data_IF_756400178433
#
_entry.id   IF_756400178433
#
_cell.length_a   1.000
_cell.length_b   1.000
_cell.length_c   1.000
_cell.angle_alpha   90.00
_cell.angle_beta   90.00
_cell.angle_gamma   90.00
#
_symmetry.space_group_name_H-M   'P 1'
#
loop_
_entity.id
_entity.type
_entity.pdbx_description
1 polymer ?
#
# COMPACT_ATOMS: atom_id res chain seq x y z
N UNK A 1 5.22 16.13 3.12
CA UNK A 1 5.65 14.92 3.46
C UNK A 1 6.45 14.04 2.60
N UNK A 2 7.68 14.18 1.85
CA UNK A 2 8.26 13.75 1.29
C UNK A 2 8.25 11.80 1.21
N UNK A 3 8.49 11.01 0.09
CA UNK A 3 8.80 9.98 0.52
C UNK A 3 9.31 9.11 1.24
N UNK A 4 11.31 9.54 1.31
CA UNK A 4 12.04 9.93 1.83
C UNK A 4 11.55 9.87 3.72
N UNK A 5 10.69 11.41 3.54
CA UNK A 5 10.26 11.50 5.31
C UNK A 5 9.48 10.17 5.65
N UNK A 6 8.41 10.15 4.80
CA UNK A 6 7.65 8.80 4.67
C UNK A 6 8.33 7.65 5.57
N UNK A 7 9.66 7.15 4.51
CA UNK A 7 10.55 5.78 4.88
C UNK A 7 11.19 5.92 6.12
N UNK A 8 11.73 6.96 6.58
CA UNK A 8 12.15 7.56 7.39
C UNK A 8 11.40 7.81 8.97
N UNK A 9 10.28 7.84 8.85
CA UNK A 9 9.58 7.92 10.07
C UNK A 9 8.97 6.35 9.89
N UNK A 10 8.87 5.94 9.40
CA UNK A 10 7.84 4.59 9.55
C UNK A 10 8.99 3.10 9.15
N UNK A 11 10.36 3.50 9.23
CA UNK A 11 11.37 2.51 8.56
C UNK A 11 11.49 1.86 10.06
N UNK A 12 11.89 0.44 9.94
CA UNK A 12 11.41 -0.83 10.97
C UNK A 12 10.94 -0.33 12.07
N UNK A 13 9.39 0.20 11.95
CA UNK A 13 8.00 0.28 12.85
C UNK A 13 6.99 -0.34 12.59
N UNK A 14 6.41 -0.74 13.39
CA UNK A 14 5.04 -1.59 13.23
C UNK A 14 4.20 -0.53 13.06
N UNK A 15 3.44 -0.17 12.40
CA UNK A 15 2.41 1.10 12.35
C UNK A 15 0.82 0.08 12.61
N UNK A 16 0.06 0.55 13.45
CA UNK A 16 -1.35 0.00 13.64
C UNK A 16 -2.35 0.97 13.13
N UNK A 17 -2.63 1.44 12.00
CA UNK A 17 -3.32 2.48 11.93
C UNK A 17 -4.94 2.43 12.29
N UNK A 18 -5.39 1.54 12.74
CA UNK A 18 -7.06 1.18 13.25
C UNK A 18 -6.78 0.59 14.39
N UNK A 19 -5.53 0.48 15.16
CA UNK A 19 -6.12 0.00 16.95
C UNK A 19 -5.90 -1.33 16.58
N UNK A 20 -6.13 -1.96 15.79
CA UNK A 20 -6.58 -3.88 16.13
C UNK A 20 -5.80 -4.43 15.15
N UNK A 21 -5.26 -5.63 15.72
CA UNK A 21 -4.86 -6.43 15.23
C UNK A 21 -3.31 -6.16 14.86
N UNK A 22 -2.84 -5.22 15.52
CA UNK A 22 -1.31 -4.88 15.67
C UNK A 22 -0.85 -4.36 14.07
N UNK A 23 0.44 -3.97 13.90
CA UNK A 23 0.92 -3.61 12.43
C UNK A 23 0.74 -4.57 11.70
N UNK A 24 -0.25 -4.29 10.53
CA UNK A 24 0.06 -5.23 9.30
C UNK A 24 0.57 -4.47 8.07
N UNK A 25 0.49 -4.67 6.48
CA UNK A 25 0.35 -4.54 5.75
C UNK A 25 -0.20 -3.34 5.54
N UNK A 26 -1.74 -3.62 5.69
CA UNK A 26 -2.75 -2.59 5.17
C UNK A 26 -2.32 -1.68 6.01
N UNK A 27 -2.02 -1.52 7.36
CA UNK A 27 -2.48 -0.03 8.42
C UNK A 27 -1.25 0.70 7.61
N UNK A 28 0.00 0.14 7.36
CA UNK A 28 1.26 0.82 6.27
C UNK A 28 0.19 1.53 5.46
N UNK A 29 -0.14 0.74 4.32
CA UNK A 29 -1.21 1.13 3.02
C UNK A 29 -1.90 2.51 3.61
N UNK A 30 -2.64 2.21 4.53
CA UNK A 30 -4.01 3.47 4.70
C UNK A 30 -2.79 4.08 5.78
N UNK A 31 -1.69 4.43 6.47
CA UNK A 31 -0.66 5.71 6.85
C UNK A 31 -0.16 6.26 5.27
N UNK A 32 0.01 5.65 4.29
CA UNK A 32 0.38 5.83 3.47
C UNK A 32 -0.66 6.72 2.99
N UNK A 33 -1.12 6.57 2.32
CA UNK A 33 -2.42 7.55 2.27
C UNK A 33 -3.02 9.01 2.75
N UNK A 34 -2.75 8.75 4.31
CA UNK A 34 -3.03 10.07 5.04
C UNK A 34 -1.69 10.98 4.49
N UNK A 35 -0.71 10.37 5.33
CA UNK A 35 0.28 10.97 5.20
C UNK A 35 0.75 11.42 3.85
N UNK A 36 1.19 10.86 2.99
CA UNK A 36 1.69 11.09 0.92
C UNK A 36 0.60 11.34 0.57
N UNK A 37 -1.05 11.34 0.50
CA UNK A 37 -1.90 11.48 -0.58
C UNK A 37 -2.83 12.49 0.00
N UNK A 38 -2.60 12.70 1.23
CA UNK A 38 -3.66 13.97 1.99
C UNK A 38 -4.85 13.39 2.01
N UNK A 39 -5.18 11.39 2.10
CA UNK A 39 -6.61 10.95 1.84
C UNK A 39 -7.23 11.57 3.39
N UNK A 40 -7.76 12.04 4.13
CA UNK A 40 -8.90 11.95 5.11
C UNK A 40 -9.23 10.55 5.65
N UNK A 41 -9.65 9.70 4.76
CA UNK A 41 -10.69 8.95 5.10
C UNK A 41 -10.45 7.31 4.58
N UNK A 42 -8.70 7.00 4.83
CA UNK A 42 -8.53 5.64 4.19
C UNK A 42 -9.30 4.62 3.97
N UNK A 43 -9.89 4.15 5.22
CA UNK A 43 -10.46 3.07 5.81
C UNK A 43 -11.89 3.18 4.91
N UNK A 44 -12.72 4.12 4.88
CA UNK A 44 -13.85 4.33 4.27
C UNK A 44 -13.35 3.53 2.42
N UNK A 45 -12.43 4.95 2.22
CA UNK A 45 -12.04 4.67 0.65
C UNK A 45 -12.45 3.08 0.51
N UNK A 46 -10.91 2.20 0.88
CA UNK A 46 -10.91 1.22 0.86
C UNK A 46 -10.75 0.21 2.26
N UNK A 47 -12.23 -0.11 2.24
CA UNK A 47 -12.51 -1.13 3.70
C UNK A 47 -12.56 -2.10 2.83
N UNK A 48 -11.07 -3.02 3.36
CA UNK A 48 -10.62 -3.87 3.01
C UNK A 48 -10.12 -4.56 3.98
N UNK A 49 -10.23 -6.00 4.36
CA UNK A 49 -10.25 -7.23 5.39
C UNK A 49 -8.65 -7.12 4.74
N UNK A 50 -8.62 -7.66 3.40
CA UNK A 50 -7.50 -8.40 3.17
C UNK A 50 -6.64 -7.74 1.97
N UNK A 51 -5.29 -7.51 2.20
CA UNK A 51 -4.07 -6.72 1.16
C UNK A 51 -5.15 -6.55 -0.20
N UNK A 52 -4.98 -8.33 -0.73
CA UNK A 52 -5.64 -8.39 -2.13
C UNK A 52 -6.85 -7.62 -2.83
N UNK A 53 -7.82 -7.24 -1.65
CA UNK A 53 -8.66 -6.35 -1.92
C UNK A 53 -8.69 -5.03 -2.50
N UNK A 54 -8.07 -4.59 -2.01
CA UNK A 54 -7.31 -2.91 -2.72
C UNK A 54 -6.86 -3.09 -3.95
N UNK A 55 -6.67 -3.98 -4.87
CA UNK A 55 -6.73 -4.08 -6.39
C UNK A 55 -8.35 -4.10 -6.79
N UNK A 56 -9.08 -4.55 -6.26
CA UNK A 56 -10.47 -4.50 -6.61
C UNK A 56 -11.38 -3.06 -6.36
N UNK A 57 -10.85 -2.27 -5.59
CA UNK A 57 -11.44 -1.39 -4.97
C UNK A 57 -10.87 0.17 -5.66
N UNK A 58 -9.23 -0.62 -6.33
CA UNK A 58 -8.74 1.17 -7.02
C UNK A 58 -9.73 0.77 -8.35
N UNK A 59 -10.49 0.02 -8.43
CA UNK A 59 -10.70 -0.01 -9.84
C UNK A 59 -11.68 1.27 -10.35
N UNK A 60 -12.27 1.59 -9.58
CA UNK A 60 -13.03 2.71 -9.63
C UNK A 60 -12.94 4.08 -9.36
N UNK A 61 -11.90 3.65 -8.98
CA UNK A 61 -11.11 4.94 -8.05
C UNK A 61 -10.17 5.80 -8.99
N UNK A 62 -10.85 7.43 -8.96
CA UNK A 62 -10.40 8.20 -10.11
C UNK A 62 -9.10 8.41 -9.83
N UNK A 63 -8.76 8.56 -8.53
CA UNK A 63 -7.57 8.86 -7.71
C UNK A 63 -6.17 7.49 -8.07
N UNK A 64 -6.47 6.84 -8.67
CA UNK A 64 -5.46 5.78 -8.89
C UNK A 64 -5.87 4.85 -10.28
N UNK A 65 -4.40 4.68 -10.39
CA UNK A 65 -4.58 3.85 -12.07
C UNK A 65 -3.83 2.66 -11.22
N UNK A 66 -4.73 1.47 -12.44
CA UNK A 66 -4.36 0.10 -12.09
C UNK A 66 -3.37 -0.09 -13.17
N UNK A 67 -2.08 -0.81 -13.31
CA UNK A 67 -1.43 -1.42 -14.02
C UNK A 67 -1.49 -2.65 -13.35
N UNK A 68 -1.72 -3.93 -14.29
CA UNK A 68 -1.43 -5.04 -14.29
C UNK A 68 0.58 -5.67 -14.76
N UNK A 69 0.71 -6.37 -14.06
CA UNK A 69 2.01 -7.20 -13.82
C UNK A 69 2.49 -6.99 -15.08
N UNK A 70 2.93 -6.68 -15.76
CA UNK A 70 3.97 -6.77 -17.17
C UNK A 70 5.67 -6.60 -17.31
N UNK A 71 6.11 -7.16 -17.75
CA UNK A 71 7.84 -7.10 -17.65
C UNK A 71 8.08 -5.83 -18.22
N UNK A 72 7.70 -5.23 -18.46
CA UNK A 72 7.14 -3.80 -19.45
C UNK A 72 7.19 -2.76 -18.32
N UNK A 73 6.54 -3.13 -17.80
CA UNK A 73 5.87 -1.91 -16.54
C UNK A 73 6.44 -2.15 -15.25
N UNK A 74 7.60 -1.08 -15.45
CA UNK A 74 8.57 -0.53 -14.06
C UNK A 74 7.94 -0.01 -13.02
N UNK A 75 7.74 -0.16 -12.02
CA UNK A 75 7.25 0.57 -10.91
C UNK A 75 8.71 1.69 -10.05
N UNK A 76 7.64 3.37 -10.17
CA UNK A 76 8.72 4.38 -9.81
C UNK A 76 8.32 4.34 -8.16
N UNK A 77 9.22 4.98 -7.69
CA UNK A 77 9.62 5.22 -6.31
C UNK A 77 8.19 5.53 -5.61
N UNK A 78 7.41 5.05 -4.93
CA UNK A 78 6.10 5.59 -4.35
C UNK A 78 4.78 4.71 -5.05
N UNK A 79 4.82 4.17 -5.73
CA UNK A 79 3.95 3.15 -6.33
C UNK A 79 3.39 2.22 -5.17
N UNK A 80 2.36 2.03 -5.48
CA UNK A 80 1.72 0.95 -4.53
C UNK A 80 1.57 -0.36 -4.93
N UNK A 81 2.09 -1.39 -4.66
CA UNK A 81 2.18 -3.15 -4.77
C UNK A 81 1.27 -3.52 -4.32
N UNK A 82 0.48 -4.28 -4.78
CA UNK A 82 -0.49 -5.25 -4.66
C UNK A 82 -0.39 -6.61 -4.93
N UNK A 83 0.24 -7.69 -4.13
CA UNK A 83 -0.17 -8.75 -4.50
C UNK A 83 -1.31 -9.76 -4.03
N UNK A 84 -1.65 -10.46 -4.84
CA UNK A 84 -2.81 -11.73 -4.82
C UNK A 84 -2.33 -12.74 -3.68
N UNK A 85 -3.38 -13.45 -3.54
CA UNK A 85 -3.74 -14.73 -2.77
C UNK A 85 -2.44 -15.64 -3.22
N UNK A 86 -1.66 -15.44 -3.97
CA UNK A 86 -0.29 -16.35 -4.29
C UNK A 86 0.48 -15.99 -3.40
N UNK A 87 0.77 -14.85 -2.26
CA UNK A 87 1.95 -14.84 -1.54
C UNK A 87 1.51 -15.10 -0.28
N UNK A 88 0.16 -15.42 -0.15
CA UNK A 88 -0.61 -15.80 0.84
C UNK A 88 -1.67 -15.90 1.27
N UNK A 89 -3.10 -16.22 2.48
CA UNK A 89 -4.00 -16.08 1.99
C UNK A 89 -4.97 -14.69 2.08
N UNK A 90 -3.82 -13.58 2.42
CA UNK A 90 -4.65 -12.32 2.44
C UNK A 90 -3.76 -11.31 1.28
N UNK A 91 -2.82 -12.01 0.45
CA UNK A 91 -2.09 -11.26 -0.24
C UNK A 91 -1.15 -10.52 0.86
N UNK A 92 -0.68 -9.46 -0.33
CA UNK A 92 0.42 -8.44 0.41
C UNK A 92 0.48 -6.73 -0.37
N UNK A 93 0.49 -6.24 0.07
CA UNK A 93 0.56 -4.33 -0.09
C UNK A 93 1.45 -3.71 0.26
N UNK A 94 2.67 -3.30 -0.30
CA UNK A 94 3.90 -2.67 0.01
C UNK A 94 3.77 -1.14 -1.05
N UNK A 95 5.08 -0.71 -0.51
CA UNK A 95 5.00 0.68 -0.90
C UNK A 95 6.61 0.83 -1.91
N UNK A 96 6.66 0.96 -3.22
CA UNK A 96 7.78 0.66 -4.05
C UNK A 96 8.90 1.75 -3.90
N UNK A 97 10.09 1.51 -3.58
CA UNK A 97 10.91 2.07 -3.12
C UNK A 97 12.13 2.12 -4.28
N UNK A 98 12.84 1.22 -4.48
CA UNK A 98 13.63 1.07 -5.56
C UNK A 98 13.94 -0.40 -5.54
N UNK A 99 14.80 -0.81 -6.60
CA UNK A 99 15.32 -2.03 -6.86
C UNK A 99 14.42 -2.89 -7.58
N UNK A 100 14.39 -4.57 -7.53
CA UNK A 100 13.81 -5.39 -8.22
C UNK A 100 12.48 -6.04 -7.21
N UNK A 101 12.95 -6.06 -6.21
CA UNK A 101 12.04 -6.69 -5.08
C UNK A 101 11.63 -5.52 -4.09
N UNK A 102 10.17 -5.26 -3.65
CA UNK A 102 9.77 -4.59 -2.50
C UNK A 102 10.63 -5.08 -1.23
N UNK A 103 10.79 -3.99 -0.09
CA UNK A 103 11.60 -4.00 1.01
C UNK A 103 11.00 -4.22 1.80
N UNK A 104 9.22 -3.66 2.15
CA UNK A 104 8.75 -3.91 3.07
C UNK A 104 8.27 -5.19 3.84
#
# INVERSE_FOLDING_TARGET
MTLNDFISKYKNKKVDFDGAYGGQCVDLFNQYLVDMLGINNPIQMFPVASAYQIWDYAKDNEKFERITNDPNAIPVAGDIIVWGKGVGPHGHVAIYVSGDVMKF
#
